data_IF_704067966952
#
_entry.id   IF_704067966952
#
_cell.length_a   1.000
_cell.length_b   1.000
_cell.length_c   1.000
_cell.angle_alpha   90.00
_cell.angle_beta   90.00
_cell.angle_gamma   90.00
#
_symmetry.space_group_name_H-M   'P 1'
#
loop_
_entity.id
_entity.type
_entity.pdbx_description
1 polymer ?
#
# COMPACT_ATOMS: atom_id res chain seq x y z
N UNK A 1 18.41 -13.30 -8.64
CA UNK A 1 18.12 -11.85 -8.35
C UNK A 1 17.62 -10.75 -9.52
N UNK A 2 16.62 -10.02 -9.39
CA UNK A 2 15.78 -9.45 -10.49
C UNK A 2 17.39 -8.03 -10.69
N UNK A 3 17.57 -7.39 -11.61
CA UNK A 3 17.78 -6.49 -11.31
C UNK A 3 17.30 -5.31 -10.79
N UNK A 4 17.51 -4.24 -9.84
CA UNK A 4 16.79 -3.51 -9.40
C UNK A 4 15.97 -2.05 -10.67
N UNK A 5 17.10 -1.83 -11.36
CA UNK A 5 16.45 -1.41 -12.34
C UNK A 5 15.27 -1.58 -13.28
N UNK A 6 15.41 -2.77 -13.01
CA UNK A 6 14.35 -3.38 -13.85
C UNK A 6 12.90 -3.31 -12.64
N UNK A 7 12.71 -3.20 -11.57
CA UNK A 7 11.84 -3.40 -10.82
C UNK A 7 11.18 -2.01 -10.33
N UNK A 8 12.13 -1.09 -10.08
CA UNK A 8 11.54 0.58 -10.28
C UNK A 8 11.18 1.12 -11.10
N UNK A 9 11.33 1.21 -12.10
CA UNK A 9 10.52 1.96 -13.33
C UNK A 9 8.84 2.76 -12.87
N UNK A 10 8.48 1.63 -12.15
CA UNK A 10 6.81 2.41 -11.45
C UNK A 10 6.70 1.83 -10.06
N UNK A 11 7.33 2.55 -9.31
CA UNK A 11 7.39 2.41 -7.53
C UNK A 11 6.30 2.77 -7.01
N UNK A 12 5.48 2.32 -6.63
CA UNK A 12 3.94 2.71 -6.21
C UNK A 12 3.96 2.19 -4.51
N UNK A 13 4.19 3.39 -3.43
CA UNK A 13 4.64 3.35 -1.81
C UNK A 13 3.30 3.97 -1.72
N UNK A 14 2.82 3.08 -1.08
CA UNK A 14 1.37 3.79 -0.37
C UNK A 14 1.46 2.98 1.30
N UNK A 15 0.13 3.72 2.06
CA UNK A 15 -0.44 3.14 3.12
C UNK A 15 -1.86 3.42 3.46
N UNK A 16 -2.46 3.36 4.96
CA UNK A 16 -3.86 3.43 4.80
C UNK A 16 -3.96 5.41 5.60
N UNK A 17 -3.12 5.80 5.94
CA UNK A 17 -3.11 7.09 5.88
C UNK A 17 -3.17 8.00 4.34
N UNK A 18 -2.81 7.52 3.54
CA UNK A 18 -2.79 8.17 2.07
C UNK A 18 -4.18 7.78 1.67
N UNK A 19 -5.26 7.14 1.77
CA UNK A 19 -6.17 6.59 1.61
C UNK A 19 -7.33 6.96 2.47
N UNK A 20 -7.42 8.04 3.15
CA UNK A 20 -8.39 8.40 4.12
C UNK A 20 -9.45 9.75 3.23
N UNK A 21 -9.08 9.84 2.78
CA UNK A 21 -10.16 11.11 1.74
C UNK A 21 -11.08 10.39 0.54
N UNK A 22 -10.59 8.63 1.06
CA UNK A 22 -12.01 7.90 0.13
C UNK A 22 -12.89 7.36 0.84
N UNK A 23 -12.85 7.74 2.14
CA UNK A 23 -14.30 7.33 2.68
C UNK A 23 -13.80 7.06 4.58
N UNK A 24 -14.90 6.14 4.63
CA UNK A 24 -14.27 5.83 6.36
C UNK A 24 -13.61 4.20 6.38
N UNK A 25 -12.90 4.03 5.75
CA UNK A 25 -12.49 2.37 6.02
C UNK A 25 -11.15 2.54 5.00
N UNK A 26 -10.16 3.08 5.36
CA UNK A 26 -8.70 3.41 4.53
C UNK A 26 -7.92 2.17 4.40
N UNK A 27 -8.30 1.10 4.79
CA UNK A 27 -7.69 -0.20 4.96
C UNK A 27 -8.20 -0.93 3.77
N UNK A 28 -9.38 -0.96 3.38
CA UNK A 28 -10.52 -1.37 1.60
C UNK A 28 -9.99 -0.20 0.78
N UNK A 29 -9.91 0.97 1.41
CA UNK A 29 -9.57 1.66 0.21
C UNK A 29 -8.27 1.91 -0.50
N UNK A 30 -7.07 1.59 0.88
CA UNK A 30 -5.58 0.71 0.20
C UNK A 30 -5.92 -0.17 -1.04
N UNK A 31 -6.65 -1.39 -0.50
CA UNK A 31 -7.07 -2.45 -1.33
C UNK A 31 -7.42 -2.10 -2.57
N UNK A 32 -8.36 -1.36 -2.55
CA UNK A 32 -9.03 -0.71 -3.91
C UNK A 32 -7.82 0.04 -5.13
N UNK A 33 -7.08 0.91 -4.14
CA UNK A 33 -6.34 1.66 -4.72
C UNK A 33 -4.88 0.83 -5.55
N UNK A 34 -4.29 0.08 -4.80
CA UNK A 34 -3.49 -0.69 -5.63
C UNK A 34 -3.81 -2.04 -6.08
N UNK A 35 -4.88 -1.97 -6.49
CA UNK A 35 -5.97 -3.22 -7.35
C UNK A 35 -5.81 -2.02 -8.91
N UNK A 36 -6.21 -0.52 -8.70
CA UNK A 36 -5.92 -0.06 -9.85
C UNK A 36 -4.30 0.38 -9.78
N UNK A 37 -3.87 0.60 -9.24
CA UNK A 37 -2.10 0.36 -9.73
C UNK A 37 -1.90 -0.51 -10.24
N UNK A 38 -2.06 -1.53 -9.90
CA UNK A 38 -1.74 -3.05 -10.26
C UNK A 38 -1.79 -3.24 -12.15
N UNK A 39 -3.39 -2.54 -12.35
CA UNK A 39 -3.88 -2.58 -13.76
C UNK A 39 -3.30 -1.10 -14.18
N UNK A 40 -3.13 -0.42 -13.69
CA UNK A 40 -2.48 0.40 -14.33
C UNK A 40 -0.96 0.17 -14.65
N UNK A 41 -0.26 -0.45 -14.16
CA UNK A 41 1.29 -1.13 -14.53
C UNK A 41 2.12 -0.71 -14.00
N UNK A 42 2.28 -0.41 -12.56
CA UNK A 42 2.81 -0.63 -11.42
C UNK A 42 3.77 -1.40 -11.12
N UNK A 43 5.17 -1.42 -11.47
CA UNK A 43 6.56 -2.40 -11.44
C UNK A 43 6.94 -3.25 -10.12
N UNK A 44 6.57 -2.58 -9.12
CA UNK A 44 6.92 -2.69 -7.77
C UNK A 44 5.78 -2.07 -6.55
N UNK A 45 5.45 -2.41 -5.95
CA UNK A 45 4.61 -2.30 -4.49
C UNK A 45 5.65 -2.06 -3.66
N UNK A 46 5.21 -1.29 -2.19
CA UNK A 46 5.78 -1.52 -1.03
C UNK A 46 4.36 -1.06 -0.31
N UNK A 47 4.24 -1.57 1.03
CA UNK A 47 3.78 -1.00 1.53
C UNK A 47 3.98 -0.45 2.86
N UNK A 48 3.78 0.54 3.14
CA UNK A 48 4.40 1.80 3.62
C UNK A 48 3.19 2.53 4.51
N UNK A 49 2.97 1.89 5.56
CA UNK A 49 1.50 2.35 6.94
C UNK A 49 2.34 2.23 8.05
N UNK A 50 2.68 3.95 8.15
CA UNK A 50 3.51 4.63 9.35
C UNK A 50 2.78 5.84 9.58
N UNK A 51 3.06 6.50 11.00
CA UNK A 51 2.64 7.75 11.04
C UNK A 51 1.32 7.63 11.56
N UNK A 52 0.92 9.04 11.73
CA UNK A 52 -0.25 9.79 11.89
C UNK A 52 -1.32 9.30 10.95
N UNK A 53 -2.28 8.84 11.49
CA UNK A 53 -3.54 8.13 10.69
C UNK A 53 -3.26 6.38 9.96
N UNK A 54 -2.23 5.87 10.29
CA UNK A 54 -1.54 4.31 9.99
C UNK A 54 -2.27 3.53 11.01
N UNK A 55 -1.92 2.59 10.79
CA UNK A 55 -1.90 1.21 12.09
C UNK A 55 -0.72 0.38 12.97
N UNK A 56 0.24 1.79 12.61
CA UNK A 56 1.76 1.57 13.25
C UNK A 56 1.24 0.89 15.05
N UNK A 57 0.26 1.47 15.38
CA UNK A 57 0.10 1.10 16.80
C UNK A 57 -1.15 0.13 17.25
N UNK A 58 -1.00 -0.47 15.95
CA UNK A 58 -2.01 -1.89 15.81
C UNK A 58 -1.44 -3.10 14.60
N UNK A 59 -0.47 -3.56 15.58
CA UNK A 59 1.15 -4.39 14.74
C UNK A 59 0.11 -5.76 14.29
N UNK A 60 -0.92 -5.79 14.83
CA UNK A 60 -1.46 -7.39 14.49
C UNK A 60 -2.43 -6.70 12.75
N UNK A 61 -3.61 -5.95 13.13
CA UNK A 61 -4.16 -5.51 11.75
C UNK A 61 -3.26 -5.13 10.45
N UNK A 62 -2.24 -3.82 11.18
CA UNK A 62 -0.98 -3.63 10.00
C UNK A 62 -0.57 -4.90 9.19
N UNK A 63 -0.21 -5.88 10.25
CA UNK A 63 0.40 -7.05 9.47
C UNK A 63 -0.41 -7.99 8.60
N UNK A 64 -1.92 -7.81 9.16
CA UNK A 64 -3.13 -8.94 8.53
C UNK A 64 -3.25 -7.74 7.20
N UNK A 65 -3.30 -6.77 7.02
CA UNK A 65 -3.53 -5.74 6.00
C UNK A 65 -1.82 -5.80 5.24
N UNK A 66 -1.07 -5.80 5.39
CA UNK A 66 0.06 -6.20 4.40
C UNK A 66 -0.06 -7.35 4.03
N UNK A 67 -0.34 -8.39 4.33
CA UNK A 67 -0.46 -9.89 3.71
C UNK A 67 -1.66 -9.46 2.63
N UNK A 68 -2.87 -8.93 2.76
CA UNK A 68 -3.90 -8.37 1.70
C UNK A 68 -3.13 -8.08 0.64
N UNK A 69 -1.92 -7.44 0.59
CA UNK A 69 -1.74 -5.93 -0.08
C UNK A 69 -0.80 -7.18 -1.27
#
# INVERSE_FOLDING_TARGET
MKNIQEILPLYFVAGTQDCRHLGDNPADNLLSVLKQALEGGITCFQFRDKGKFSLENSPTEQRALAIKC
#
